data_IF_380192449216
#
_entry.id   IF_380192449216
#
_cell.length_a   1.000
_cell.length_b   1.000
_cell.length_c   1.000
_cell.angle_alpha   90.00
_cell.angle_beta   90.00
_cell.angle_gamma   90.00
#
_symmetry.space_group_name_H-M   'P 1'
#
loop_
_entity.id
_entity.type
_entity.pdbx_description
1 polymer ?
#
# COMPACT_ATOMS: atom_id res chain seq x y z
N UNK A 1 -3.56 5.05 2.97
CA UNK A 1 -2.74 6.66 2.28
C UNK A 1 -3.35 7.30 2.43
N UNK A 2 -3.23 8.74 1.85
CA UNK A 2 -3.33 9.59 1.61
C UNK A 2 -2.61 10.08 0.24
N UNK A 3 -3.19 11.37 -0.65
CA UNK A 3 -2.63 12.33 -1.77
C UNK A 3 -3.02 13.57 -0.82
N UNK A 4 -2.07 14.55 -0.99
CA UNK A 4 -2.24 16.13 -0.63
C UNK A 4 -3.32 16.66 -1.64
N UNK A 5 -3.97 17.86 -0.80
CA UNK A 5 -4.68 18.82 -1.22
C UNK A 5 -4.72 19.35 -2.30
N UNK A 6 -3.08 19.08 -3.03
CA UNK A 6 -3.10 20.58 -4.48
C UNK A 6 -2.57 19.26 -5.21
N UNK A 7 -2.29 17.66 -4.97
CA UNK A 7 -1.84 16.83 -5.80
C UNK A 7 -3.31 16.14 -6.63
N UNK A 8 -2.47 15.19 -7.46
CA UNK A 8 -3.60 14.54 -8.22
C UNK A 8 -4.19 13.47 -7.68
N UNK A 9 -5.40 13.74 -6.76
CA UNK A 9 -5.99 12.57 -6.11
C UNK A 9 -6.34 11.33 -7.04
N UNK A 10 -6.77 10.07 -6.12
CA UNK A 10 -7.00 8.73 -6.88
C UNK A 10 -7.86 9.01 -7.52
N UNK A 11 -9.09 9.74 -7.82
CA UNK A 11 -10.37 9.49 -8.23
C UNK A 11 -10.16 10.34 -9.83
N UNK A 12 -9.26 11.57 -9.55
CA UNK A 12 -9.20 12.17 -10.94
C UNK A 12 -8.42 11.51 -11.53
N UNK A 13 -7.44 10.92 -10.90
CA UNK A 13 -6.68 9.87 -11.98
C UNK A 13 -7.46 8.99 -12.56
N UNK A 14 -8.47 8.07 -12.29
CA UNK A 14 -9.23 7.29 -12.68
C UNK A 14 -10.30 8.06 -13.60
N UNK A 15 -10.74 9.22 -13.31
CA UNK A 15 -11.63 9.77 -14.68
C UNK A 15 -10.62 10.08 -15.73
N UNK A 16 -9.29 10.32 -15.89
CA UNK A 16 -8.47 10.46 -16.55
C UNK A 16 -8.14 9.16 -17.68
N UNK A 17 -8.42 8.70 -16.86
CA UNK A 17 -7.75 7.03 -17.42
C UNK A 17 -8.92 6.76 -17.57
N UNK A 18 -10.07 6.87 -17.64
CA UNK A 18 -11.42 6.35 -18.49
C UNK A 18 -11.41 7.53 -19.40
N UNK A 19 -10.62 8.38 -19.45
CA UNK A 19 -11.33 9.29 -20.90
C UNK A 19 -10.22 9.20 -21.94
N UNK A 20 -9.71 8.03 -21.46
CA UNK A 20 -8.08 7.98 -22.45
C UNK A 20 -6.91 8.59 -22.52
N UNK A 21 -7.09 9.37 -21.27
CA UNK A 21 -5.95 10.36 -21.01
C UNK A 21 -4.90 9.66 -20.55
N UNK A 22 -3.37 10.47 -21.02
CA UNK A 22 -2.73 9.68 -20.00
C UNK A 22 -2.54 10.02 -18.62
N UNK A 23 -2.51 9.09 -17.80
CA UNK A 23 -2.74 9.39 -16.33
C UNK A 23 -1.67 9.92 -15.78
N UNK A 24 -0.85 11.12 -14.98
CA UNK A 24 -0.14 11.40 -14.20
C UNK A 24 0.46 10.69 -13.34
N UNK A 25 1.49 10.09 -12.73
CA UNK A 25 1.71 9.42 -11.51
C UNK A 25 1.35 9.65 -10.28
N UNK A 26 0.22 9.20 -9.68
CA UNK A 26 0.04 9.63 -8.26
C UNK A 26 0.85 9.34 -6.70
N UNK A 27 1.30 10.75 -6.16
CA UNK A 27 1.98 10.19 -5.28
C UNK A 27 1.55 10.08 -4.09
N UNK A 28 1.32 8.78 -3.66
CA UNK A 28 0.57 8.81 -1.48
C UNK A 28 1.66 9.03 -1.11
N UNK A 29 0.90 9.47 0.28
CA UNK A 29 1.30 9.52 1.67
C UNK A 29 1.01 8.41 2.57
N UNK A 30 2.12 7.55 2.44
CA UNK A 30 2.07 6.28 3.68
C UNK A 30 2.09 7.02 5.13
N UNK A 31 1.04 6.58 5.51
CA UNK A 31 0.46 7.42 6.83
C UNK A 31 -0.18 5.55 7.78
N UNK A 32 0.43 5.49 8.78
CA UNK A 32 0.94 4.07 9.54
C UNK A 32 0.06 4.69 10.50
N UNK A 33 -0.97 3.99 11.33
CA UNK A 33 -1.57 3.70 13.00
C UNK A 33 -0.74 2.94 13.78
N UNK A 34 0.08 4.05 14.55
CA UNK A 34 1.13 3.26 16.07
C UNK A 34 0.27 2.64 16.78
N UNK A 35 -1.05 2.84 17.01
CA UNK A 35 -1.91 1.70 18.15
C UNK A 35 -1.99 0.53 18.08
N UNK A 36 -2.17 0.19 16.16
CA UNK A 36 -2.59 -1.11 15.40
C UNK A 36 -1.78 -1.65 15.85
N UNK A 37 -1.58 -3.09 16.10
CA UNK A 37 -1.30 -4.12 16.32
C UNK A 37 0.05 -4.67 15.99
N UNK A 38 -0.64 -4.77 14.22
CA UNK A 38 0.25 -4.93 13.36
C UNK A 38 1.17 -3.87 13.13
N UNK A 39 1.61 -2.73 13.52
CA UNK A 39 2.45 -1.73 13.11
C UNK A 39 3.02 -1.67 14.10
N UNK A 40 2.47 -2.09 15.56
CA UNK A 40 3.64 -2.40 16.44
C UNK A 40 4.60 -4.03 16.39
N UNK A 41 3.74 -4.68 16.10
CA UNK A 41 4.55 -6.14 15.40
C UNK A 41 5.90 -5.85 14.18
N UNK A 42 5.08 -5.13 13.60
CA UNK A 42 6.11 -4.30 12.47
C UNK A 42 7.27 -4.23 12.66
N UNK A 43 6.97 -2.82 13.79
CA UNK A 43 8.43 -2.03 14.53
C UNK A 43 9.13 -2.82 15.15
N UNK A 44 8.68 -3.94 16.23
CA UNK A 44 9.76 -4.93 17.10
C UNK A 44 10.26 -6.21 16.06
N UNK A 45 10.40 -6.50 14.80
CA UNK A 45 10.53 -6.99 14.05
C UNK A 45 12.26 -6.88 13.56
N UNK A 46 13.13 -7.62 13.49
CA UNK A 46 14.55 -7.32 13.96
C UNK A 46 15.01 -7.62 12.47
N UNK A 47 14.20 -8.62 12.08
CA UNK A 47 14.83 -9.63 10.37
C UNK A 47 14.21 -8.05 9.75
N UNK A 48 15.32 -7.94 8.77
CA UNK A 48 14.91 -6.86 7.66
C UNK A 48 13.98 -7.25 6.40
N UNK A 49 14.63 -8.50 6.28
CA UNK A 49 13.42 -8.88 5.08
C UNK A 49 11.68 -9.21 5.76
N UNK A 50 11.77 -9.71 6.58
CA UNK A 50 10.30 -9.77 7.23
C UNK A 50 9.98 -8.15 7.84
N UNK A 51 10.73 -7.13 8.00
CA UNK A 51 9.99 -5.62 7.94
C UNK A 51 9.67 -5.43 6.82
N UNK A 52 10.56 -5.61 5.80
CA UNK A 52 10.44 -5.44 4.35
C UNK A 52 9.00 -6.31 4.38
N UNK A 53 8.61 -7.31 4.44
CA UNK A 53 7.37 -8.10 4.27
C UNK A 53 6.19 -7.59 4.66
N UNK A 54 6.37 -7.10 5.72
CA UNK A 54 5.62 -6.05 7.03
C UNK A 54 4.95 -4.91 6.12
N UNK A 55 5.70 -4.04 5.21
CA UNK A 55 5.98 -2.72 5.00
C UNK A 55 5.16 -3.28 3.38
N UNK A 56 5.26 -4.26 2.71
CA UNK A 56 4.63 -4.41 1.93
C UNK A 56 3.40 -4.76 2.11
N UNK A 57 3.23 -5.43 2.55
CA UNK A 57 1.78 -6.02 3.13
C UNK A 57 0.72 -4.63 3.39
N UNK A 58 1.53 -4.15 4.67
CA UNK A 58 0.54 -2.62 4.93
C UNK A 58 0.26 -1.74 3.71
N UNK A 59 1.35 -1.32 2.94
CA UNK A 59 1.03 -0.77 1.57
C UNK A 59 0.55 -1.38 0.83
N UNK A 60 0.18 -2.48 0.73
CA UNK A 60 -0.57 -3.08 -0.52
C UNK A 60 -2.10 -2.88 0.29
N UNK A 61 -2.73 -3.34 1.51
CA UNK A 61 -3.77 -3.11 2.05
C UNK A 61 -4.11 -1.48 1.54
N UNK A 62 -3.17 -0.50 2.02
CA UNK A 62 -3.78 0.63 2.08
C UNK A 62 -4.19 1.18 0.39
N UNK A 63 -3.03 0.86 -0.41
CA UNK A 63 -3.20 0.99 -1.30
C UNK A 63 -5.00 -0.08 -2.51
N UNK A 64 -4.62 -0.89 -1.94
CA UNK A 64 -6.11 -1.82 -2.44
C UNK A 64 -7.33 -0.75 -2.04
N UNK A 65 -7.33 -0.43 -0.59
CA UNK A 65 -8.66 0.40 0.32
C UNK A 65 -8.90 1.47 -0.79
N UNK A 66 -7.92 2.85 -0.95
CA UNK A 66 -7.75 3.61 -1.83
C UNK A 66 -8.44 3.64 -3.05
N UNK A 67 -7.48 2.65 -4.13
CA UNK A 67 -7.91 2.27 -5.54
C UNK A 67 -8.73 1.52 -5.58
N UNK A 68 -8.85 0.39 -4.57
CA UNK A 68 -10.08 -0.29 -5.08
C UNK A 68 -9.84 -1.44 -5.98
N UNK A 69 -8.46 -1.43 -6.57
CA UNK A 69 -7.43 -2.58 -7.14
C UNK A 69 -6.34 -2.04 -7.06
N UNK A 70 -5.20 -3.40 -7.12
CA UNK A 70 -3.78 -3.10 -7.49
C UNK A 70 -3.33 -4.01 -8.40
N UNK A 71 -2.09 -3.34 -8.61
CA UNK A 71 -0.94 -3.18 -9.68
C UNK A 71 -0.44 -4.56 -9.70
N UNK A 72 -0.15 -5.51 -9.29
CA UNK A 72 0.85 -6.47 -8.43
C UNK A 72 0.16 -7.19 -7.78
N UNK A 73 -1.13 -8.07 -7.47
CA UNK A 73 -1.77 -8.62 -6.26
C UNK A 73 -1.12 -9.76 -5.81
N UNK A 74 0.21 -10.38 -7.16
CA UNK A 74 0.88 -11.40 -7.08
C UNK A 74 1.89 -11.24 -5.77
N UNK A 75 2.57 -9.93 -5.77
CA UNK A 75 3.69 -9.58 -4.83
C UNK A 75 3.00 -9.36 -3.49
N UNK A 76 1.62 -8.57 -3.45
CA UNK A 76 0.97 -8.61 -2.20
C UNK A 76 0.26 -9.92 -1.93
N UNK A 77 -0.06 -10.45 -1.87
CA UNK A 77 0.10 -12.28 -2.22
C UNK A 77 0.97 -12.76 -1.63
N UNK A 78 2.12 -12.66 -2.02
CA UNK A 78 3.61 -13.55 -2.00
C UNK A 78 3.83 -12.96 -0.75
N UNK A 79 4.33 -11.59 -0.33
CA UNK A 79 4.17 -10.92 1.02
C UNK A 79 3.27 -11.57 2.07
N UNK A 80 2.05 -11.31 2.20
CA UNK A 80 1.12 -12.13 2.87
C UNK A 80 1.78 -14.05 3.19
N UNK A 81 1.87 -14.22 2.18
CA UNK A 81 2.28 -16.05 2.73
C UNK A 81 3.31 -15.96 3.07
N UNK A 82 4.29 -15.34 2.92
CA UNK A 82 5.51 -15.00 3.56
C UNK A 82 5.88 -15.00 5.52
N UNK A 83 4.69 -14.11 5.57
CA UNK A 83 4.70 -13.84 6.87
C UNK A 83 3.74 -14.35 7.55
N UNK A 84 2.80 -15.36 6.74
CA UNK A 84 1.75 -16.32 7.68
C UNK A 84 2.58 -17.68 7.36
N UNK A 85 4.08 -18.42 6.49
CA UNK A 85 4.81 -19.22 6.95
C UNK A 85 6.12 -19.19 7.93
N UNK A 86 6.02 -17.94 8.48
CA UNK A 86 6.91 -17.30 9.18
C UNK A 86 6.25 -17.58 10.73
N UNK A 87 5.17 -17.90 10.98
CA UNK A 87 4.41 -17.59 11.97
C UNK A 87 4.20 -19.34 12.55
#
# INVERSE_FOLDING_TARGET
VVTDDYEMGTQMAKLLAAAGQAVPEVKYIFEINPEHELVKRMADEADEEAFGRWVEVLLGQAMLAERGSMEDPTQFLGAINKLLTKV
#
